data_IF_482167156670
#
_entry.id   IF_482167156670
#
_cell.length_a   1.000
_cell.length_b   1.000
_cell.length_c   1.000
_cell.angle_alpha   90.00
_cell.angle_beta   90.00
_cell.angle_gamma   90.00
#
_symmetry.space_group_name_H-M   'P 1'
#
loop_
_entity.id
_entity.type
_entity.pdbx_description
1 polymer ?
#
# COMPACT_ATOMS: atom_id res chain seq x y z
N UNK A 1 -1.28 -19.79 -71.17
CA UNK A 1 -1.12 -19.66 -69.94
C UNK A 1 -1.51 -18.20 -69.39
N UNK A 2 -2.81 -18.27 -69.42
CA UNK A 2 -3.83 -17.41 -68.71
C UNK A 2 -4.66 -17.88 -67.95
N UNK A 3 -4.96 -18.95 -68.07
CA UNK A 3 -6.06 -19.65 -67.26
C UNK A 3 -5.81 -19.59 -65.68
N UNK A 4 -4.38 -19.63 -65.25
CA UNK A 4 -3.64 -19.60 -63.70
C UNK A 4 -3.80 -18.30 -63.01
N UNK A 5 -3.91 -17.21 -64.32
CA UNK A 5 -3.54 -15.40 -63.66
C UNK A 5 -4.47 -15.53 -62.58
N UNK A 6 -5.69 -15.87 -62.86
CA UNK A 6 -7.13 -15.33 -62.22
C UNK A 6 -7.44 -15.60 -60.76
N UNK A 7 -7.18 -17.30 -60.56
CA UNK A 7 -7.14 -17.67 -59.74
C UNK A 7 -6.25 -17.45 -58.71
N UNK A 8 -4.82 -16.96 -59.10
CA UNK A 8 -3.69 -17.01 -58.52
C UNK A 8 -3.57 -15.15 -57.62
N UNK A 9 -4.53 -14.30 -58.96
CA UNK A 9 -4.38 -13.10 -58.14
C UNK A 9 -5.66 -13.11 -56.84
N UNK A 10 -6.67 -13.38 -57.08
CA UNK A 10 -7.72 -14.05 -56.01
C UNK A 10 -7.12 -14.35 -54.66
N UNK A 11 -6.32 -15.21 -54.72
CA UNK A 11 -5.46 -16.19 -54.03
C UNK A 11 -4.39 -14.80 -53.18
N UNK A 12 -3.77 -14.25 -54.15
CA UNK A 12 -3.03 -13.55 -53.42
C UNK A 12 -3.21 -12.26 -52.93
N UNK A 13 -4.33 -11.54 -53.44
CA UNK A 13 -5.62 -10.69 -52.11
C UNK A 13 -5.82 -11.17 -51.23
N UNK A 14 -6.17 -11.87 -50.63
CA UNK A 14 -6.35 -12.55 -49.71
C UNK A 14 -5.45 -12.65 -48.71
N UNK A 15 -4.31 -13.44 -49.29
CA UNK A 15 -3.15 -13.34 -48.44
C UNK A 15 -2.54 -12.28 -48.07
N UNK A 16 -2.54 -11.26 -48.91
CA UNK A 16 -2.49 -9.52 -48.49
C UNK A 16 -3.34 -8.95 -47.52
N UNK A 17 -4.39 -9.53 -47.72
CA UNK A 17 -5.20 -8.87 -46.36
C UNK A 17 -5.11 -9.79 -45.09
N UNK A 18 -4.98 -11.29 -45.22
CA UNK A 18 -4.86 -11.46 -44.30
C UNK A 18 -3.03 -11.33 -43.22
N UNK A 19 -2.00 -11.10 -43.99
CA UNK A 19 -1.10 -10.53 -43.80
C UNK A 19 -1.42 -9.15 -42.85
N UNK A 20 -2.02 -8.37 -43.67
CA UNK A 20 -2.10 -7.43 -43.02
C UNK A 20 -3.36 -7.20 -41.57
N UNK A 21 -4.09 -7.98 -41.98
CA UNK A 21 -4.86 -8.36 -40.10
C UNK A 21 -3.85 -8.93 -39.22
N UNK A 22 -3.02 -9.85 -39.75
CA UNK A 22 -1.72 -10.54 -39.02
C UNK A 22 -0.72 -9.28 -38.12
N UNK A 23 -0.29 -8.61 -39.48
CA UNK A 23 0.23 -7.09 -39.02
C UNK A 23 -0.36 -6.14 -38.34
N UNK A 24 -1.69 -5.99 -38.59
CA UNK A 24 -2.79 -4.99 -37.32
C UNK A 24 -2.85 -5.43 -36.06
N UNK A 25 -3.11 -6.79 -35.58
CA UNK A 25 -3.42 -7.73 -34.60
C UNK A 25 -2.10 -7.89 -34.02
N UNK A 26 -0.52 -8.01 -34.77
CA UNK A 26 0.78 -8.32 -33.91
C UNK A 26 1.76 -7.05 -33.80
N UNK A 27 1.22 -5.82 -34.27
CA UNK A 27 1.91 -4.55 -34.45
C UNK A 27 1.13 -4.33 -33.22
N UNK A 28 1.53 -4.06 -31.89
CA UNK A 28 1.50 -3.49 -30.79
C UNK A 28 1.83 -1.70 -30.99
N UNK A 29 1.17 -1.65 -32.07
CA UNK A 29 1.34 0.38 -31.46
C UNK A 29 0.99 0.38 -30.64
N UNK A 30 1.30 0.15 -29.44
CA UNK A 30 1.36 0.56 -27.91
C UNK A 30 2.38 2.68 -28.07
N UNK A 31 1.83 3.57 -28.58
CA UNK A 31 2.64 4.45 -28.55
C UNK A 31 2.69 4.64 -26.98
N UNK A 32 4.35 4.69 -26.48
CA UNK A 32 5.05 4.22 -25.79
C UNK A 32 3.61 4.92 -24.38
N UNK A 33 3.09 3.80 -23.27
CA UNK A 33 2.51 4.01 -22.41
C UNK A 33 3.17 4.82 -21.76
N UNK A 34 2.70 6.61 -21.24
CA UNK A 34 3.40 7.73 -20.93
C UNK A 34 4.12 6.71 -19.85
N UNK A 35 5.12 6.38 -18.98
CA UNK A 35 6.06 6.13 -18.84
C UNK A 35 5.90 6.97 -16.90
N UNK A 36 5.95 7.72 -17.25
CA UNK A 36 5.19 9.26 -16.56
C UNK A 36 4.23 9.00 -15.75
N UNK A 37 3.09 8.94 -16.44
CA UNK A 37 1.58 8.45 -15.76
C UNK A 37 1.48 7.05 -15.41
N UNK A 38 2.07 6.06 -15.81
CA UNK A 38 1.96 4.92 -15.49
C UNK A 38 2.50 4.68 -14.42
N UNK A 39 3.79 5.64 -13.75
CA UNK A 39 4.37 5.48 -12.37
C UNK A 39 3.92 6.65 -11.75
N UNK A 40 3.00 7.39 -12.54
CA UNK A 40 2.13 8.35 -11.27
C UNK A 40 0.79 7.56 -10.70
N UNK A 41 0.60 6.75 -11.82
CA UNK A 41 -0.73 6.10 -10.90
C UNK A 41 -0.20 4.73 -10.37
N UNK A 42 1.15 3.94 -10.58
CA UNK A 42 1.27 3.11 -9.50
C UNK A 42 1.89 3.88 -8.21
N UNK A 43 2.28 4.75 -8.03
CA UNK A 43 2.59 5.42 -6.69
C UNK A 43 1.45 5.85 -5.91
N UNK A 44 0.51 6.70 -7.26
CA UNK A 44 -0.88 6.79 -6.27
C UNK A 44 -1.65 5.64 -5.46
N UNK A 45 -1.54 4.17 -5.96
CA UNK A 45 -1.97 3.06 -5.48
C UNK A 45 -0.93 2.47 -4.54
N UNK A 46 -0.20 2.76 -4.50
CA UNK A 46 1.08 2.84 -3.42
C UNK A 46 0.76 3.80 -1.89
N UNK A 47 0.46 4.74 -2.53
CA UNK A 47 -0.46 6.00 -1.40
C UNK A 47 -1.74 5.60 -0.63
N UNK A 48 -2.44 5.15 -1.46
CA UNK A 48 -3.81 4.63 -0.99
C UNK A 48 -3.04 3.41 -0.22
N UNK A 49 -2.83 2.09 -0.63
CA UNK A 49 -2.60 1.69 0.57
C UNK A 49 -1.79 1.50 1.59
N UNK A 50 -0.91 2.39 1.86
CA UNK A 50 -0.14 3.35 2.54
C UNK A 50 -0.99 4.21 3.96
N UNK A 51 -2.28 5.20 3.21
CA UNK A 51 -3.40 5.45 3.98
C UNK A 51 -4.00 4.59 4.53
N UNK A 52 -4.46 3.50 3.96
CA UNK A 52 -5.14 2.07 4.57
C UNK A 52 -4.27 1.58 5.40
N UNK A 53 -3.06 1.62 5.98
CA UNK A 53 -2.33 0.77 6.61
C UNK A 53 -2.13 1.82 8.05
N UNK A 54 -2.42 3.14 7.25
CA UNK A 54 -2.19 4.30 8.85
C UNK A 54 -3.40 4.45 8.86
N UNK A 55 -4.13 3.86 8.51
CA UNK A 55 -5.86 4.11 9.25
C UNK A 55 -6.07 2.74 10.21
N UNK A 56 -5.41 1.52 10.18
CA UNK A 56 -5.24 0.43 10.84
C UNK A 56 -4.40 1.00 11.81
N UNK A 57 -3.30 1.63 11.77
CA UNK A 57 -2.49 2.00 12.67
C UNK A 57 -2.94 2.87 13.77
N UNK A 58 -4.07 3.62 13.16
CA UNK A 58 -4.76 4.37 14.24
C UNK A 58 -6.16 3.75 15.06
N UNK A 59 -6.45 2.47 14.48
CA UNK A 59 -7.54 1.86 14.72
C UNK A 59 -6.67 0.90 16.31
N UNK A 60 -5.59 0.55 16.12
CA UNK A 60 -4.67 0.26 17.43
C UNK A 60 -4.02 0.73 18.25
N UNK A 61 -3.99 2.14 17.95
CA UNK A 61 -4.26 3.14 19.11
C UNK A 61 -5.36 3.10 19.74
N UNK A 62 -6.61 3.29 19.12
CA UNK A 62 -7.74 3.15 19.78
C UNK A 62 -7.83 1.37 20.86
N UNK A 63 -7.47 0.76 20.25
CA UNK A 63 -6.71 -0.68 21.70
C UNK A 63 -6.04 -0.60 22.60
N UNK A 64 -4.99 0.42 22.24
CA UNK A 64 -4.61 1.25 23.70
C UNK A 64 -5.27 1.92 24.77
N UNK A 65 -5.93 2.69 23.93
CA UNK A 65 -7.07 3.18 24.91
C UNK A 65 -8.15 2.34 25.56
N UNK A 66 -8.68 1.58 24.73
CA UNK A 66 -9.87 0.76 25.12
C UNK A 66 -9.34 -0.47 26.41
N UNK A 67 -7.61 -1.21 26.37
CA UNK A 67 -7.16 -1.34 27.50
C UNK A 67 -7.01 -0.88 28.71
N UNK A 68 -6.46 0.23 28.77
CA UNK A 68 -6.63 1.06 29.49
C UNK A 68 -7.76 1.33 30.47
N UNK A 69 -8.91 1.40 29.72
CA UNK A 69 -10.20 1.81 29.64
C UNK A 69 -10.89 0.89 30.48
N UNK A 70 -10.76 -0.33 30.36
CA UNK A 70 -10.92 -1.89 30.78
C UNK A 70 -10.22 -1.94 32.17
N UNK A 71 -9.23 -1.67 31.76
CA UNK A 71 -7.98 -1.95 33.18
C UNK A 71 -8.41 -0.97 34.33
N UNK A 72 -8.87 0.34 34.25
CA UNK A 72 -9.44 1.43 35.30
C UNK A 72 -10.70 0.53 35.85
N UNK A 73 -11.28 -0.22 35.19
CA UNK A 73 -13.01 -0.60 35.35
C UNK A 73 -12.63 -1.82 36.11
N UNK A 74 -11.76 -2.86 35.82
CA UNK A 74 -12.00 -4.13 36.16
C UNK A 74 -10.94 -4.38 37.32
N UNK A 75 -9.79 -3.29 37.07
CA UNK A 75 -8.55 -3.55 37.67
C UNK A 75 -7.84 -5.37 37.26
N UNK A 76 -8.38 -5.55 36.54
CA UNK A 76 -7.71 -6.82 36.01
C UNK A 76 -6.10 -6.49 35.22
N UNK A 77 -4.81 -6.92 35.98
CA UNK A 77 -3.45 -6.43 35.73
C UNK A 77 -3.13 -7.64 34.60
N UNK A 78 -3.43 -8.56 34.63
CA UNK A 78 -3.00 -9.61 33.87
C UNK A 78 -4.08 -9.55 32.09
N UNK A 79 -5.47 -9.16 32.26
CA UNK A 79 -5.87 -9.05 30.68
C UNK A 79 -5.35 -7.70 30.22
N UNK A 80 -5.03 -6.82 31.31
CA UNK A 80 -4.17 -5.49 30.67
C UNK A 80 -3.13 -5.53 29.85
N UNK A 81 -2.15 -6.49 30.71
CA UNK A 81 -0.93 -6.78 30.33
C UNK A 81 -1.57 -7.88 28.64
N UNK A 82 -1.62 -8.53 28.18
CA UNK A 82 -2.31 -9.12 27.22
C UNK A 82 -2.50 -8.30 26.53
N UNK A 83 -4.18 -7.60 26.30
CA UNK A 83 -3.97 -6.37 25.54
C UNK A 83 -3.09 -5.81 25.18
N UNK A 84 -2.54 -5.17 26.03
CA UNK A 84 -1.63 -4.54 25.63
C UNK A 84 -0.06 -4.70 24.89
N UNK A 85 0.23 -6.29 24.80
CA UNK A 85 1.20 -6.72 24.35
C UNK A 85 0.22 -7.19 22.87
N UNK A 86 -0.69 -7.28 22.55
CA UNK A 86 -1.48 -7.62 21.21
C UNK A 86 -1.31 -6.74 20.08
N UNK A 87 -1.88 -5.33 21.32
CA UNK A 87 -1.43 -4.35 20.74
C UNK A 87 -0.25 -3.33 20.42
N UNK A 88 0.99 -3.88 20.87
CA UNK A 88 2.18 -3.66 20.48
C UNK A 88 2.64 -4.21 19.14
N UNK A 89 1.90 -5.93 19.28
CA UNK A 89 2.78 -7.08 17.83
C UNK A 89 1.59 -6.21 16.93
N UNK A 90 0.88 -6.09 16.98
CA UNK A 90 -0.02 -5.56 15.78
C UNK A 90 0.23 -4.24 15.09
N UNK A 91 0.62 -3.07 16.28
CA UNK A 91 1.55 -2.09 15.71
C UNK A 91 2.80 -2.45 14.99
N UNK A 92 3.53 -3.15 15.82
CA UNK A 92 5.24 -3.78 14.75
C UNK A 92 4.88 -3.96 13.89
N UNK A 93 3.51 -5.10 13.50
CA UNK A 93 3.27 -5.65 12.23
C UNK A 93 3.11 -4.96 11.27
N UNK A 94 2.16 -3.72 11.25
CA UNK A 94 1.66 -2.69 10.38
C UNK A 94 2.92 -1.98 10.66
N UNK A 95 3.39 -1.21 11.02
CA UNK A 95 4.52 -0.40 11.38
C UNK A 95 5.88 -1.08 9.99
N UNK A 96 6.25 -2.81 10.10
CA UNK A 96 7.30 -3.11 9.29
C UNK A 96 6.48 -2.81 7.76
N UNK A 97 5.18 -3.24 7.69
CA UNK A 97 4.21 -3.05 6.50
C UNK A 97 4.65 -1.38 5.39
N UNK A 98 4.41 -0.20 6.59
CA UNK A 98 4.91 0.75 6.31
C UNK A 98 5.59 1.11 6.05
N UNK A 99 6.73 0.68 6.40
CA UNK A 99 8.07 0.99 6.29
C UNK A 99 8.66 0.47 5.27
N UNK A 100 8.07 -0.72 4.90
CA UNK A 100 8.60 -1.14 3.65
C UNK A 100 8.02 -0.63 2.21
N UNK A 101 6.56 -0.32 2.43
CA UNK A 101 6.21 0.23 1.59
C UNK A 101 6.39 2.39 1.27
N UNK A 102 6.98 2.47 2.20
CA UNK A 102 7.51 4.00 2.37
C UNK A 102 9.15 3.85 1.67
N UNK A 103 9.45 2.82 1.75
CA UNK A 103 11.09 2.64 1.09
C UNK A 103 11.04 2.76 -0.03
N UNK A 104 9.82 1.38 -1.03
CA UNK A 104 10.03 1.48 -2.21
C UNK A 104 9.17 2.91 -2.64
N UNK A 105 8.46 3.49 -1.82
CA UNK A 105 7.68 4.54 -2.70
C UNK A 105 8.76 5.84 -2.96
N UNK A 106 9.87 6.00 -1.86
CA UNK A 106 10.96 6.92 -1.91
C UNK A 106 11.86 6.91 -2.96
N UNK A 107 11.72 5.28 -3.17
CA UNK A 107 12.75 5.04 -4.22
C UNK A 107 12.01 5.69 -5.62
N UNK A 108 11.06 5.39 -5.80
CA UNK A 108 10.44 6.06 -7.06
C UNK A 108 9.54 7.44 -7.40
N UNK A 109 9.47 8.16 -6.22
CA UNK A 109 8.85 9.09 -5.60
C UNK A 109 9.51 10.13 -5.14
N UNK A 110 11.23 10.20 -5.22
CA UNK A 110 11.75 11.36 -4.38
C UNK A 110 10.77 12.83 -3.51
N UNK A 111 10.23 13.29 -4.44
CA UNK A 111 9.36 14.26 -4.03
C UNK A 111 8.15 13.82 -2.77
N UNK A 112 8.34 12.95 -2.49
CA UNK A 112 6.79 12.50 -1.23
C UNK A 112 7.51 12.29 0.25
N UNK A 113 9.11 11.84 0.10
CA UNK A 113 10.11 11.71 0.83
C UNK A 113 9.51 12.73 2.09
N UNK A 114 9.49 14.24 2.21
CA UNK A 114 9.34 14.90 3.22
C UNK A 114 7.49 14.16 3.63
N UNK A 115 6.92 14.71 3.31
CA UNK A 115 5.45 14.31 3.68
C UNK A 115 5.53 12.66 4.60
N UNK A 116 6.17 11.93 3.82
CA UNK A 116 6.40 10.89 4.68
C UNK A 116 7.03 10.74 5.67
N UNK A 117 8.57 11.47 5.97
CA UNK A 117 9.39 11.94 7.17
C UNK A 117 8.19 12.57 8.09
N UNK A 118 7.47 13.59 7.71
CA UNK A 118 6.45 13.98 8.42
C UNK A 118 5.23 13.44 9.19
N UNK A 119 4.63 12.19 8.65
CA UNK A 119 3.97 10.95 9.21
C UNK A 119 4.82 10.47 9.97
N UNK A 120 6.25 9.88 9.78
CA UNK A 120 6.70 9.35 10.45
C UNK A 120 7.14 10.35 11.99
N UNK A 121 7.39 11.38 11.98
CA UNK A 121 7.61 12.10 13.16
C UNK A 121 6.61 12.06 14.08
N UNK A 122 4.73 12.59 13.53
CA UNK A 122 3.93 12.03 14.43
C UNK A 122 3.65 11.08 15.01
N UNK A 123 4.21 9.67 13.92
CA UNK A 123 3.63 8.76 14.95
C UNK A 123 4.85 8.38 15.48
N UNK A 124 5.71 8.74 15.73
CA UNK A 124 6.65 8.87 17.00
C UNK A 124 6.35 9.30 18.48
N UNK A 125 5.81 10.80 17.75
CA UNK A 125 5.22 11.78 18.54
C UNK A 125 3.86 10.88 19.84
N UNK A 126 3.17 10.45 18.74
CA UNK A 126 2.10 9.56 19.14
C UNK A 126 2.53 8.73 20.25
N UNK A 127 3.23 7.33 19.72
CA UNK A 127 3.94 6.27 20.36
C UNK A 127 4.71 6.60 21.94
N UNK A 128 5.04 8.17 21.78
CA UNK A 128 5.45 8.34 23.29
C UNK A 128 4.54 9.03 24.18
N UNK A 129 3.52 9.58 23.27
CA UNK A 129 2.13 9.91 24.49
C UNK A 129 1.74 9.11 24.93
N UNK A 130 0.97 7.40 24.16
CA UNK A 130 0.76 6.23 24.56
C UNK A 130 1.67 5.39 25.41
N UNK A 131 2.72 5.78 25.62
CA UNK A 131 3.66 4.77 26.36
C UNK A 131 3.91 5.86 27.80
N UNK A 132 3.74 6.84 27.60
CA UNK A 132 3.63 8.05 28.66
C UNK A 132 2.51 7.66 29.85
N UNK A 133 1.18 7.55 28.79
CA UNK A 133 0.12 7.44 29.44
C UNK A 133 -0.18 5.90 29.84
N UNK A 134 0.26 4.97 29.32
CA UNK A 134 -0.01 3.53 29.85
C UNK A 134 0.75 2.94 30.86
N UNK A 135 1.85 3.88 31.14
CA UNK A 135 3.15 4.27 32.34
C UNK A 135 2.37 4.90 33.42
N UNK A 136 2.02 5.70 32.92
CA UNK A 136 0.87 6.55 34.46
C UNK A 136 -0.18 5.78 34.96
N UNK A 137 -1.36 4.81 34.05
CA UNK A 137 -2.28 4.51 34.74
C UNK A 137 -1.86 3.29 35.27
N UNK A 138 -0.38 2.45 35.18
CA UNK A 138 -0.18 1.49 35.89
C UNK A 138 -0.07 1.81 37.10
N UNK A 139 0.94 2.91 36.95
CA UNK A 139 1.13 3.61 38.25
C UNK A 139 0.46 3.65 39.59
N UNK A 140 -0.85 4.59 38.87
CA UNK A 140 -1.81 5.24 39.35
C UNK A 140 -2.85 3.92 39.91
N UNK A 141 -3.03 2.73 39.38
CA UNK A 141 -4.05 1.83 39.56
C UNK A 141 -3.42 0.63 40.82
N UNK A 142 -2.29 0.80 40.87
CA UNK A 142 -1.56 -0.18 41.52
C UNK A 142 -1.22 0.26 42.79
N UNK A 143 -1.20 1.46 43.23
CA UNK A 143 -1.00 1.68 44.45
C UNK A 143 -2.26 1.59 44.97
#
# INVERSE_FOLDING_TARGET
MQLWREPFLACAAFAALFIAVIIYVRLDFTISPDVATESRLQAQGQVEQLTDLHADRLKIYDHFTDAVNKFKNNKDLAAFTTARKKAENDLKNVGHAISDLQSELKSTNADISDKLNEVSKVHKLTMDLINNYLGQVRFNLLK
#
